data_IF_508943947983
#
_entry.id   IF_508943947983
#
_cell.length_a   1.000
_cell.length_b   1.000
_cell.length_c   1.000
_cell.angle_alpha   90.00
_cell.angle_beta   90.00
_cell.angle_gamma   90.00
#
_symmetry.space_group_name_H-M   'P 1'
#
loop_
_entity.id
_entity.type
_entity.pdbx_description
1 polymer ?
#
# COMPACT_ATOMS: atom_id res chain seq x y z
N UNK A 1 -45.83 39.09 -9.01
CA UNK A 1 -45.91 38.11 -9.75
C UNK A 1 -44.31 37.63 -9.25
N UNK A 2 -43.64 38.70 -9.38
CA UNK A 2 -42.04 38.24 -9.40
C UNK A 2 -41.29 37.84 -8.18
N UNK A 3 -42.36 38.48 -7.22
CA UNK A 3 -41.46 37.71 -5.96
C UNK A 3 -41.78 36.14 -5.58
N UNK A 4 -42.60 35.62 -6.15
CA UNK A 4 -42.67 34.38 -5.78
C UNK A 4 -41.67 33.27 -6.90
N UNK A 5 -40.93 33.83 -7.91
CA UNK A 5 -40.01 33.44 -8.67
C UNK A 5 -39.13 33.56 -8.12
N UNK A 6 -38.39 34.78 -7.75
CA UNK A 6 -37.00 34.97 -6.74
C UNK A 6 -37.01 33.90 -5.80
N UNK A 7 -38.22 33.92 -4.73
CA UNK A 7 -38.28 32.99 -3.61
C UNK A 7 -37.96 31.41 -3.86
N UNK A 8 -39.22 31.01 -4.91
CA UNK A 8 -39.12 29.86 -5.49
C UNK A 8 -37.13 29.33 -6.36
N UNK A 9 -36.81 30.09 -7.19
CA UNK A 9 -35.57 30.38 -7.82
C UNK A 9 -34.44 30.02 -6.11
N UNK A 10 -34.76 30.84 -5.43
CA UNK A 10 -33.72 30.42 -3.96
C UNK A 10 -33.80 29.43 -3.38
N UNK A 11 -35.31 28.65 -3.15
CA UNK A 11 -35.61 27.73 -2.67
C UNK A 11 -34.88 26.27 -3.41
N UNK A 12 -35.07 26.58 -4.81
CA UNK A 12 -34.83 25.50 -5.68
C UNK A 12 -33.44 25.43 -5.61
N UNK A 13 -32.63 26.26 -6.22
CA UNK A 13 -30.97 26.56 -5.79
C UNK A 13 -30.33 26.15 -4.19
N UNK A 14 -31.24 26.25 -2.91
CA UNK A 14 -30.54 26.05 -1.95
C UNK A 14 -31.07 24.51 -1.91
N UNK A 15 -32.05 23.96 -2.22
CA UNK A 15 -32.52 22.80 -2.45
C UNK A 15 -31.15 21.65 -3.39
N UNK A 16 -30.64 22.33 -4.51
CA UNK A 16 -30.04 21.71 -5.45
C UNK A 16 -28.84 21.72 -4.43
N UNK A 17 -28.13 22.79 -4.07
CA UNK A 17 -26.67 22.60 -3.47
C UNK A 17 -27.21 21.61 -2.52
N UNK A 18 -27.87 21.59 -1.49
CA UNK A 18 -28.00 20.34 -0.12
C UNK A 18 -28.04 19.05 -1.22
N UNK A 19 -28.73 18.75 -1.86
CA UNK A 19 -28.82 17.63 -2.96
C UNK A 19 -27.04 17.26 -3.18
N UNK A 20 -26.51 18.14 -3.84
CA UNK A 20 -25.36 18.28 -4.40
C UNK A 20 -23.89 17.45 -3.14
N UNK A 21 -24.21 18.46 -1.91
CA UNK A 21 -23.50 18.31 -0.80
C UNK A 21 -23.81 16.57 -0.40
N UNK A 22 -25.12 16.11 -0.11
CA UNK A 22 -25.13 14.66 0.22
C UNK A 22 -24.78 13.36 -1.14
N UNK A 23 -24.92 14.23 -1.98
CA UNK A 23 -24.43 13.03 -3.33
C UNK A 23 -23.42 12.75 -2.98
N UNK A 24 -22.23 14.13 -2.74
CA UNK A 24 -21.22 13.97 -2.89
C UNK A 24 -20.47 12.86 -1.27
N UNK A 25 -20.91 13.65 -0.26
CA UNK A 25 -21.15 12.62 0.98
C UNK A 25 -21.06 10.87 0.85
N UNK A 26 -22.66 10.78 0.20
CA UNK A 26 -22.78 9.10 -0.23
C UNK A 26 -21.54 8.32 -1.47
N UNK A 27 -21.04 9.01 -2.31
CA UNK A 27 -20.05 8.55 -3.25
C UNK A 27 -18.53 8.36 -2.58
N UNK A 28 -18.50 9.15 -1.57
CA UNK A 28 -17.53 9.28 -0.60
C UNK A 28 -17.43 8.14 0.31
N UNK A 29 -18.32 7.45 0.79
CA UNK A 29 -18.61 6.43 1.53
C UNK A 29 -18.78 5.28 0.89
N UNK A 30 -19.22 5.40 -0.12
CA UNK A 30 -19.76 3.91 -0.70
C UNK A 30 -18.18 3.70 -1.60
N UNK A 31 -16.64 4.29 -2.54
CA UNK A 31 -15.56 4.69 -2.78
C UNK A 31 -14.99 3.56 -1.19
N UNK A 32 -15.76 4.39 -0.11
CA UNK A 32 -14.61 4.12 1.17
C UNK A 32 -14.66 2.53 1.44
N UNK A 33 -16.17 2.03 1.34
CA UNK A 33 -16.23 0.67 1.58
C UNK A 33 -16.19 -0.67 0.49
N UNK A 34 -15.88 -0.31 -0.59
CA UNK A 34 -15.55 -1.06 -1.81
C UNK A 34 -14.11 -1.12 -1.52
N UNK A 35 -13.37 -0.14 -1.24
CA UNK A 35 -11.93 -0.35 -0.94
C UNK A 35 -11.48 -1.14 0.55
N UNK A 36 -12.75 -1.48 1.45
CA UNK A 36 -12.80 -2.82 2.75
C UNK A 36 -12.74 -3.68 2.24
N UNK A 37 -13.63 -4.00 1.28
CA UNK A 37 -14.17 -5.65 0.95
C UNK A 37 -13.18 -5.93 0.13
N UNK A 38 -12.77 -5.61 -0.84
CA UNK A 38 -11.42 -6.05 -1.62
C UNK A 38 -10.26 -6.80 -0.51
N UNK A 39 -9.75 -5.59 0.14
CA UNK A 39 -8.99 -6.01 1.46
C UNK A 39 -8.89 -7.75 2.22
N UNK A 40 -10.43 -7.85 2.31
CA UNK A 40 -10.91 -9.00 2.87
C UNK A 40 -10.65 -10.41 2.07
N UNK A 41 -11.03 -10.36 0.63
CA UNK A 41 -11.11 -11.06 0.05
C UNK A 41 -9.80 -11.84 -0.58
N UNK A 42 -8.49 -11.41 0.14
CA UNK A 42 -7.03 -11.98 -0.89
C UNK A 42 -6.61 -12.26 0.50
N UNK A 43 -7.18 -14.02 0.81
CA UNK A 43 -6.66 -14.66 1.79
C UNK A 43 -5.58 -15.23 1.04
N UNK A 44 -3.99 -15.42 1.55
CA UNK A 44 -3.11 -15.79 0.67
C UNK A 44 -3.26 -17.73 0.61
N UNK A 45 -3.57 -17.95 -0.59
CA UNK A 45 -3.31 -19.48 -0.76
C UNK A 45 -2.07 -19.58 -0.42
N UNK A 46 -1.85 -21.21 0.45
CA UNK A 46 -0.66 -21.18 0.86
C UNK A 46 0.08 -22.22 -0.59
N UNK A 47 0.91 -21.13 -0.68
CA UNK A 47 1.62 -21.62 -1.85
C UNK A 47 2.71 -22.48 -1.30
N UNK A 48 2.68 -23.32 -2.65
CA UNK A 48 3.28 -24.81 -2.23
C UNK A 48 4.73 -24.95 -1.86
N UNK A 49 4.86 -25.84 -0.66
CA UNK A 49 6.40 -25.86 0.45
C UNK A 49 7.62 -25.57 -0.74
N UNK A 50 7.42 -26.38 -1.93
CA UNK A 50 8.98 -26.31 -2.66
C UNK A 50 8.89 -25.38 -3.77
N UNK A 51 8.15 -24.32 -3.36
CA UNK A 51 8.19 -23.26 -4.72
C UNK A 51 9.04 -22.48 -4.26
N UNK A 52 9.78 -21.82 -4.96
CA UNK A 52 11.03 -20.52 -4.36
C UNK A 52 10.15 -19.73 -4.32
N UNK A 53 11.23 -18.95 -3.04
CA UNK A 53 10.77 -17.51 -2.45
C UNK A 53 10.91 -16.38 -3.32
N UNK A 54 9.75 -15.70 -3.94
CA UNK A 54 9.53 -14.34 -4.27
C UNK A 54 10.81 -13.58 -4.12
N UNK A 55 11.59 -12.95 -5.19
CA UNK A 55 12.61 -11.77 -4.84
C UNK A 55 12.28 -11.20 -4.44
N UNK A 56 13.09 -10.11 -3.77
CA UNK A 56 13.06 -9.17 -2.75
C UNK A 56 13.26 -7.70 -3.58
N UNK A 57 12.52 -6.94 -3.11
CA UNK A 57 12.37 -5.27 -3.77
C UNK A 57 13.40 -4.52 -2.95
N UNK A 58 14.20 -4.04 -3.57
CA UNK A 58 15.45 -2.65 -2.86
C UNK A 58 14.57 -2.77 -1.70
N UNK A 59 13.49 -2.03 -1.33
CA UNK A 59 12.99 -1.56 -0.20
C UNK A 59 12.68 -2.67 0.68
N UNK A 60 12.44 -3.78 0.43
CA UNK A 60 12.40 -4.97 1.93
C UNK A 60 13.52 -5.13 2.08
N UNK A 61 15.08 -5.39 1.23
CA UNK A 61 16.25 -4.83 1.78
C UNK A 61 16.56 -4.12 2.65
N UNK A 62 15.93 -2.89 2.46
CA UNK A 62 16.38 -1.50 3.30
C UNK A 62 15.33 -1.89 4.48
N UNK A 63 14.24 -2.18 4.37
CA UNK A 63 13.22 -2.76 5.94
C UNK A 63 13.69 -3.73 6.59
N UNK A 64 14.51 -4.82 5.64
CA UNK A 64 15.09 -5.31 6.70
C UNK A 64 16.64 -4.99 7.52
N UNK A 65 17.68 -4.46 6.92
CA UNK A 65 18.34 -3.04 7.61
C UNK A 65 18.11 -2.59 8.83
N UNK A 66 16.93 -1.60 8.13
CA UNK A 66 16.60 -0.58 8.92
C UNK A 66 15.83 -1.09 10.44
N UNK A 67 14.79 -2.20 10.40
CA UNK A 67 14.27 -3.01 10.83
C UNK A 67 15.09 -3.23 12.45
N UNK A 68 15.77 -3.89 11.51
CA UNK A 68 17.08 -4.37 12.67
C UNK A 68 17.79 -3.21 13.68
N UNK A 69 18.52 -2.28 13.05
CA UNK A 69 18.70 -1.03 13.74
C UNK A 69 18.01 -0.48 14.60
N UNK A 70 16.80 -0.45 14.47
CA UNK A 70 15.61 0.23 15.62
C UNK A 70 15.45 -0.61 16.48
N UNK A 71 15.59 -2.18 16.08
CA UNK A 71 14.54 -3.05 17.28
C UNK A 71 16.07 -3.09 18.52
N UNK A 72 17.44 -2.81 17.79
CA UNK A 72 18.46 -2.64 18.73
C UNK A 72 18.78 -1.57 19.54
N UNK A 73 18.06 -0.46 18.76
CA UNK A 73 18.10 0.64 19.31
C UNK A 73 16.69 1.18 20.69
N UNK A 74 15.65 -0.20 19.94
CA UNK A 74 14.58 0.19 20.96
C UNK A 74 13.95 -1.28 20.81
N UNK A 75 14.16 -2.24 21.67
CA UNK A 75 13.26 -3.29 21.78
C UNK A 75 12.57 -3.46 22.13
N UNK A 76 11.62 -2.69 23.13
CA UNK A 76 10.58 -2.15 22.91
C UNK A 76 9.20 -1.87 21.50
N UNK A 77 10.07 -1.42 20.73
CA UNK A 77 9.31 -1.06 19.38
C UNK A 77 9.32 -2.12 18.77
N UNK A 78 9.84 -3.10 18.90
CA UNK A 78 9.66 -4.63 18.04
C UNK A 78 8.77 -5.63 18.33
N UNK A 79 7.47 -5.26 19.36
CA UNK A 79 6.63 -5.47 19.40
C UNK A 79 5.53 -4.75 18.22
N UNK A 80 5.64 -3.87 18.51
CA UNK A 80 5.22 -2.11 17.53
C UNK A 80 5.37 -2.87 15.87
N UNK A 81 5.25 -3.50 15.25
CA UNK A 81 5.70 -3.68 14.14
C UNK A 81 5.18 -2.73 12.90
N UNK A 82 3.57 -2.19 13.35
CA UNK A 82 3.27 -0.87 12.23
C UNK A 82 3.84 0.50 12.60
N UNK A 83 4.22 1.03 13.86
CA UNK A 83 5.16 2.27 13.76
C UNK A 83 6.58 1.90 13.22
N UNK A 84 6.96 1.28 13.34
CA UNK A 84 8.42 0.28 13.06
C UNK A 84 7.73 0.54 11.24
N UNK A 85 7.50 -0.24 10.66
CA UNK A 85 6.93 0.46 9.15
C UNK A 85 6.61 1.79 8.92
N UNK A 86 5.98 2.74 9.51
CA UNK A 86 5.48 4.26 9.10
C UNK A 86 6.68 4.82 9.29
N UNK A 87 8.06 4.39 10.12
CA UNK A 87 9.15 5.29 10.13
C UNK A 87 10.08 4.78 8.91
N UNK A 88 10.20 3.36 8.98
CA UNK A 88 10.73 2.83 7.56
C UNK A 88 10.41 3.48 5.85
N UNK A 89 8.92 3.59 6.48
CA UNK A 89 8.62 3.91 4.67
C UNK A 89 8.64 5.31 4.89
N UNK A 90 8.76 6.45 5.46
CA UNK A 90 9.19 7.90 5.50
C UNK A 90 10.43 8.07 5.01
N UNK A 91 11.35 7.13 5.97
CA UNK A 91 12.98 7.11 6.16
C UNK A 91 13.01 7.10 4.39
N UNK A 92 12.75 6.21 3.92
CA UNK A 92 12.67 5.56 2.50
C UNK A 92 12.18 6.57 1.25
N UNK A 93 11.04 7.74 1.34
CA UNK A 93 10.51 8.33 0.66
C UNK A 93 12.06 9.62 1.05
N UNK A 94 12.68 9.54 2.08
CA UNK A 94 13.50 10.88 1.73
C UNK A 94 14.80 10.70 1.77
N UNK A 95 15.39 9.54 1.26
CA UNK A 95 16.56 8.99 1.15
C UNK A 95 16.89 9.44 -0.41
N UNK A 96 17.79 9.73 -0.88
CA UNK A 96 18.70 10.39 -2.40
C UNK A 96 18.47 8.95 -3.45
N UNK A 97 18.39 9.03 -4.36
CA UNK A 97 18.92 7.94 -5.32
C UNK A 97 20.11 7.43 -5.15
N UNK A 98 21.07 7.69 -5.21
CA UNK A 98 22.67 7.59 -4.48
C UNK A 98 22.57 6.54 -3.11
N UNK A 99 22.38 6.62 -2.13
CA UNK A 99 21.29 5.56 -1.46
C UNK A 99 20.56 4.58 -1.24
N UNK A 100 19.62 5.04 -2.47
CA UNK A 100 18.87 3.50 -3.31
C UNK A 100 19.51 2.30 -4.02
N UNK A 101 20.60 3.23 -4.52
CA UNK A 101 21.76 2.46 -5.79
C UNK A 101 22.04 1.06 -5.07
N UNK A 102 22.62 1.29 -3.84
CA UNK A 102 22.91 -0.29 -2.82
C UNK A 102 22.08 -0.90 -2.97
N UNK A 103 21.22 -0.82 -2.59
CA UNK A 103 19.84 -1.71 -2.54
C UNK A 103 19.48 -1.96 -3.47
N UNK A 104 19.19 -1.64 -4.88
CA UNK A 104 18.77 -1.66 -6.27
C UNK A 104 19.23 -2.52 -6.51
N UNK A 105 20.86 -2.65 -6.54
CA UNK A 105 22.24 -3.96 -7.08
C UNK A 105 21.85 -5.06 -6.15
N UNK A 106 21.64 -4.85 -4.81
CA UNK A 106 21.13 -6.09 -3.91
C UNK A 106 19.75 -6.74 -4.51
N UNK A 107 18.92 -6.21 -4.73
CA UNK A 107 17.46 -6.45 -5.61
C UNK A 107 17.49 -7.43 -6.95
N UNK A 108 18.56 -6.49 -7.44
CA UNK A 108 19.23 -7.22 -8.92
C UNK A 108 19.34 -8.81 -8.87
N UNK A 109 20.56 -8.82 -7.79
CA UNK A 109 21.26 -9.87 -7.99
C UNK A 109 20.32 -10.89 -7.15
N UNK A 110 19.15 -10.80 -6.15
CA UNK A 110 18.36 -11.42 -5.80
C UNK A 110 17.13 -11.99 -6.98
N UNK A 111 16.81 -10.89 -7.81
CA UNK A 111 15.80 -11.20 -8.88
C UNK A 111 16.81 -11.94 -9.65
N UNK A 112 18.07 -12.39 -10.06
CA UNK A 112 18.66 -13.27 -11.25
C UNK A 112 19.01 -14.52 -9.93
N UNK A 113 18.61 -14.51 -8.83
CA UNK A 113 18.64 -15.65 -7.61
C UNK A 113 17.59 -16.39 -8.10
N UNK A 114 16.49 -15.39 -7.88
CA UNK A 114 15.27 -15.88 -8.16
C UNK A 114 14.40 -16.85 -9.39
N UNK A 115 15.04 -15.73 -9.99
CA UNK A 115 15.19 -16.69 -11.73
C UNK A 115 15.77 -17.60 -11.97
N UNK A 116 16.32 -18.04 -11.38
CA UNK A 116 17.57 -19.39 -11.69
C UNK A 116 16.40 -20.68 -10.89
N UNK A 117 16.15 -19.86 -9.36
CA UNK A 117 15.42 -21.11 -8.58
C UNK A 117 14.02 -21.43 -9.12
N UNK A 118 13.58 -20.43 -10.07
CA UNK A 118 11.95 -20.64 -10.59
C UNK A 118 12.18 -21.50 -11.66
N UNK A 119 13.19 -21.58 -12.81
CA UNK A 119 13.41 -22.13 -13.73
C UNK A 119 13.67 -23.99 -13.35
N UNK A 120 14.52 -23.82 -12.63
CA UNK A 120 14.49 -25.42 -11.62
C UNK A 120 13.48 -25.87 -11.42
N UNK A 121 12.65 -25.22 -10.42
CA UNK A 121 11.39 -25.54 -9.96
C UNK A 121 10.39 -25.85 -11.00
N UNK A 122 10.08 -25.28 -11.96
CA UNK A 122 9.59 -25.60 -13.19
C UNK A 122 9.54 -26.89 -13.85
N UNK A 123 10.94 -26.98 -14.34
CA UNK A 123 11.92 -27.88 -14.75
C UNK A 123 11.34 -29.49 -13.69
N UNK A 124 11.28 -29.40 -12.86
CA UNK A 124 11.43 -30.40 -11.67
C UNK A 124 9.51 -30.80 -11.44
N UNK A 125 8.57 -30.16 -12.17
CA UNK A 125 7.07 -29.99 -11.87
C UNK A 125 6.91 -30.45 -13.10
N UNK A 126 7.61 -30.44 -14.39
CA UNK A 126 7.08 -31.10 -15.77
C UNK A 126 7.80 -32.72 -15.22
#
# INVERSE_FOLDING_TARGET
>A
MYIYYILSSVLYMSSYIFYEFVSKQIDKMATKTQKKVIKKQNKKKKKDPLAPKRALSAYMFYVKDKRLEIIQERPELAKEVAQVGKLIGEAWGQLTPAQKAPYEKKAELDKVRYSKEIEEYRKTKE
#
